data_IF_069847906670
#
_entry.id   IF_069847906670
#
_cell.length_a   1.000
_cell.length_b   1.000
_cell.length_c   1.000
_cell.angle_alpha   90.00
_cell.angle_beta   90.00
_cell.angle_gamma   90.00
#
_symmetry.space_group_name_H-M   'P 1'
#
loop_
_entity.id
_entity.type
_entity.pdbx_description
1 polymer ?
#
# COMPACT_ATOMS: atom_id res chain seq x y z
N UNK A 1 -1.92 -21.81 3.90
CA UNK A 1 -0.64 -22.18 4.57
C UNK A 1 0.21 -22.72 4.05
N UNK A 2 0.39 -22.65 2.77
CA UNK A 2 1.32 -22.62 1.55
C UNK A 2 1.97 -20.88 1.12
N UNK A 3 1.30 -19.84 1.37
CA UNK A 3 1.72 -18.47 0.97
C UNK A 3 2.37 -17.77 1.73
N UNK A 4 2.12 -17.99 3.03
CA UNK A 4 3.24 -17.76 4.15
C UNK A 4 4.78 -17.72 4.28
N UNK A 5 5.02 -18.99 3.69
CA UNK A 5 6.70 -19.52 3.46
C UNK A 5 6.54 -18.08 2.67
N UNK A 6 5.87 -18.08 1.26
CA UNK A 6 6.58 -17.70 0.24
C UNK A 6 6.66 -16.27 0.49
N UNK A 7 5.54 -15.52 1.24
CA UNK A 7 5.96 -13.90 1.66
C UNK A 7 6.98 -13.90 2.38
N UNK A 8 7.19 -14.76 3.32
CA UNK A 8 8.31 -14.11 4.36
C UNK A 8 10.06 -14.56 3.92
N UNK A 9 9.73 -15.36 2.74
CA UNK A 9 10.96 -16.14 2.34
C UNK A 9 11.96 -14.64 1.82
N UNK A 10 13.02 -15.10 2.62
CA UNK A 10 14.17 -14.23 2.23
C UNK A 10 14.35 -12.61 2.93
N UNK A 11 13.87 -12.77 3.79
CA UNK A 11 13.59 -11.71 4.64
C UNK A 11 14.48 -11.79 6.46
N UNK A 12 14.85 -10.75 6.45
CA UNK A 12 15.95 -10.68 7.92
C UNK A 12 15.13 -10.90 8.67
N UNK A 13 15.35 -11.19 9.73
CA UNK A 13 14.71 -11.14 11.32
C UNK A 13 14.04 -9.75 11.39
N UNK A 14 14.81 -8.67 12.01
CA UNK A 14 14.09 -7.43 11.52
C UNK A 14 12.96 -7.04 11.10
N UNK A 15 13.53 -7.40 9.59
CA UNK A 15 12.27 -7.23 8.17
C UNK A 15 10.84 -8.28 8.43
N UNK A 16 11.28 -9.51 8.99
CA UNK A 16 10.25 -10.03 9.28
C UNK A 16 8.88 -9.61 10.08
N UNK A 17 9.90 -9.48 11.38
CA UNK A 17 9.45 -8.79 12.50
C UNK A 17 7.87 -7.73 12.09
N UNK A 18 9.05 -6.87 11.38
CA UNK A 18 8.05 -5.84 10.72
C UNK A 18 6.99 -6.01 10.05
N UNK A 19 7.40 -6.80 9.20
CA UNK A 19 5.86 -7.78 8.49
C UNK A 19 4.93 -8.37 9.31
N UNK A 20 5.14 -9.01 9.96
CA UNK A 20 4.21 -9.94 10.99
C UNK A 20 3.31 -8.91 11.65
N UNK A 21 4.29 -7.94 12.58
CA UNK A 21 3.12 -6.64 12.94
C UNK A 21 2.06 -6.11 12.45
N UNK A 22 1.29 -6.81 12.16
CA UNK A 22 -0.36 -6.29 11.87
C UNK A 22 -0.75 -5.56 12.74
N UNK A 23 -0.89 -5.35 13.62
CA UNK A 23 -1.79 -4.52 14.68
C UNK A 23 -0.97 -3.43 15.28
N UNK A 24 -2.04 -2.36 15.53
CA UNK A 24 -1.90 -0.99 16.06
C UNK A 24 -0.64 -0.22 14.49
N UNK A 25 -0.10 1.00 15.62
CA UNK A 25 1.05 1.45 15.22
C UNK A 25 2.24 0.99 14.85
N UNK A 26 2.92 1.49 13.98
CA UNK A 26 4.38 1.12 13.62
C UNK A 26 5.24 1.59 12.84
N UNK A 27 6.64 2.50 13.03
CA UNK A 27 7.25 3.06 12.96
C UNK A 27 8.25 2.59 11.86
N UNK A 28 8.85 2.21 10.80
CA UNK A 28 10.01 1.35 10.34
C UNK A 28 11.40 2.79 10.32
N UNK A 29 11.95 2.31 10.90
CA UNK A 29 13.35 3.54 10.90
C UNK A 29 14.56 2.55 9.93
N UNK A 30 14.91 3.14 9.18
CA UNK A 30 15.67 2.34 8.31
C UNK A 30 16.57 3.26 7.31
N UNK A 31 18.39 2.76 7.03
CA UNK A 31 19.19 3.54 6.14
C UNK A 31 18.67 3.29 4.67
N UNK A 32 19.12 3.78 3.68
CA UNK A 32 19.50 3.85 2.47
C UNK A 32 19.55 2.20 1.96
N UNK A 33 18.97 1.45 1.54
CA UNK A 33 19.38 -0.13 0.46
C UNK A 33 18.67 -1.17 1.85
N UNK A 34 18.22 -0.66 2.70
CA UNK A 34 17.86 -1.64 4.09
C UNK A 34 16.67 -2.09 3.45
N UNK A 35 16.01 -1.94 2.30
CA UNK A 35 14.71 -3.17 1.86
C UNK A 35 13.62 -2.67 2.46
N UNK A 36 13.51 -1.08 2.93
CA UNK A 36 12.38 -0.20 2.99
C UNK A 36 10.99 -0.82 2.29
N UNK A 37 11.17 -0.50 1.01
CA UNK A 37 10.13 -0.71 0.08
C UNK A 37 9.81 -2.55 0.03
N UNK A 38 10.52 -2.92 0.33
CA UNK A 38 10.48 -4.47 0.26
C UNK A 38 9.77 -4.95 1.51
N UNK A 39 10.15 -4.44 2.99
CA UNK A 39 9.16 -4.67 4.13
C UNK A 39 7.58 -4.55 3.90
N UNK A 40 7.29 -2.87 3.59
CA UNK A 40 6.37 -2.58 2.99
C UNK A 40 5.41 -3.37 2.33
N UNK A 41 5.83 -3.88 1.06
CA UNK A 41 4.82 -4.82 0.15
C UNK A 41 4.84 -5.90 0.74
N UNK A 42 5.96 -6.69 1.44
CA UNK A 42 5.74 -7.90 1.65
C UNK A 42 4.49 -7.91 2.66
N UNK A 43 4.45 -6.34 4.36
CA UNK A 43 3.49 -6.65 4.84
C UNK A 43 2.05 -6.12 4.44
N UNK A 44 2.08 -5.92 3.59
CA UNK A 44 0.67 -5.98 2.75
C UNK A 44 0.32 -7.09 2.04
N UNK A 45 1.02 -7.72 1.93
CA UNK A 45 0.85 -9.21 1.11
C UNK A 45 0.41 -9.89 2.25
N UNK A 46 1.18 -9.64 3.76
CA UNK A 46 0.62 -10.65 4.29
C UNK A 46 -0.31 -10.47 5.05
N UNK A 47 -0.54 -9.05 5.17
CA UNK A 47 -1.86 -8.69 5.88
C UNK A 47 -3.11 -9.14 5.24
N UNK A 48 -2.86 -9.38 3.67
CA UNK A 48 -4.11 -9.92 2.16
C UNK A 48 -3.85 -10.94 2.84
N UNK A 49 -2.71 -11.84 2.78
CA UNK A 49 -2.77 -13.63 3.27
C UNK A 49 -3.64 -13.67 4.86
N UNK A 50 -3.66 -13.07 5.75
CA UNK A 50 -4.69 -13.14 6.74
C UNK A 50 -5.64 -12.69 6.87
N UNK A 51 -6.19 -12.28 5.41
CA UNK A 51 -7.78 -12.15 5.09
C UNK A 51 -8.24 -10.84 5.37
N UNK A 52 -7.09 -9.90 5.82
CA UNK A 52 -7.72 -8.39 5.32
C UNK A 52 -8.02 -8.36 4.28
N UNK A 53 -9.73 -7.53 4.01
CA UNK A 53 -10.19 -6.97 2.69
C UNK A 53 -9.02 -6.00 2.09
N UNK A 54 -8.98 -6.05 0.71
CA UNK A 54 -7.67 -4.92 0.50
C UNK A 54 -8.33 -3.90 0.05
N UNK A 55 -9.25 -3.64 0.10
CA UNK A 55 -10.62 -2.62 -0.04
C UNK A 55 -10.32 -1.53 1.58
N UNK A 56 -9.61 -2.22 2.42
CA UNK A 56 -9.44 -1.61 4.12
C UNK A 56 -8.02 -1.05 3.98
N UNK A 57 -7.29 -1.44 2.87
CA UNK A 57 -5.76 -1.31 2.63
C UNK A 57 -5.40 0.04 2.08
N UNK A 58 -4.81 0.96 2.57
CA UNK A 58 -4.17 2.19 1.64
C UNK A 58 -2.97 2.19 1.78
N UNK A 59 -2.55 2.45 0.56
CA UNK A 59 -0.79 2.93 0.59
C UNK A 59 -0.51 3.89 0.14
N UNK A 60 -0.28 4.88 0.28
CA UNK A 60 0.58 6.32 0.01
C UNK A 60 1.99 6.15 -0.44
N UNK A 61 2.15 6.85 -0.87
CA UNK A 61 3.86 7.65 -1.34
C UNK A 61 3.97 8.99 -2.23
N UNK A 62 5.00 9.37 -2.07
CA UNK A 62 5.19 10.80 -2.82
C UNK A 62 5.64 10.58 -4.14
N UNK A 63 5.91 9.93 -4.62
CA UNK A 63 5.85 9.85 -6.49
C UNK A 63 5.24 8.73 -7.03
N UNK A 64 4.56 9.32 -8.47
CA UNK A 64 3.90 8.55 -9.02
C UNK A 64 4.75 6.61 -9.79
N UNK A 65 6.42 7.27 -9.59
CA UNK A 65 7.11 5.91 -9.85
C UNK A 65 7.39 4.83 -9.03
N UNK A 66 7.53 5.69 -7.22
CA UNK A 66 6.81 4.89 -6.29
C UNK A 66 5.35 3.83 -5.98
N UNK A 67 4.67 4.49 -6.56
CA UNK A 67 3.90 3.88 -6.55
C UNK A 67 3.34 3.11 -7.41
N UNK A 68 3.55 3.29 -8.93
CA UNK A 68 3.61 1.78 -10.02
C UNK A 68 4.60 0.77 -9.65
N UNK A 69 5.93 1.19 -9.13
CA UNK A 69 6.61 -0.09 -8.53
C UNK A 69 5.87 -1.08 -7.70
N UNK A 70 5.74 -0.07 -6.39
CA UNK A 70 4.78 -1.08 -5.30
C UNK A 70 3.71 -1.52 -5.80
N UNK A 71 2.83 -0.91 -6.49
CA UNK A 71 1.81 -2.32 -7.35
C UNK A 71 2.19 -2.72 -8.10
N UNK A 72 3.43 -2.88 -9.19
CA UNK A 72 4.18 -4.09 -9.89
C UNK A 72 4.68 -5.10 -8.98
N UNK A 73 5.00 -4.50 -7.99
CA UNK A 73 6.16 -5.87 -7.14
C UNK A 73 4.59 -6.50 -6.23
N UNK A 74 3.76 -6.12 -5.58
CA UNK A 74 2.46 -6.45 -5.26
C UNK A 74 1.73 -7.34 -6.12
N UNK A 75 1.67 -7.10 -7.20
CA UNK A 75 1.31 -7.88 -8.52
C UNK A 75 1.83 -9.37 -9.11
N UNK A 76 3.39 -9.40 -8.45
CA UNK A 76 4.24 -10.11 -8.42
C UNK A 76 4.33 -11.31 -7.34
N UNK A 77 3.04 -10.84 -6.00
CA UNK A 77 3.42 -11.94 -5.21
C UNK A 77 1.99 -12.27 -4.81
N UNK A 78 1.16 -11.79 -5.57
CA UNK A 78 -0.62 -11.94 -4.78
C UNK A 78 -1.30 -12.11 -6.77
N UNK A 79 -2.13 -12.87 -6.44
CA UNK A 79 -3.10 -12.93 -7.43
C UNK A 79 -4.13 -11.42 -7.83
N UNK A 80 -4.52 -10.90 -9.04
CA UNK A 80 -5.31 -9.75 -9.44
C UNK A 80 -6.48 -9.63 -8.16
N UNK A 81 -7.11 -10.98 -8.14
CA UNK A 81 -7.87 -10.69 -7.38
C UNK A 81 -8.05 -10.43 -5.99
N UNK A 82 -6.61 -11.15 -5.21
CA UNK A 82 -6.56 -10.91 -3.56
C UNK A 82 -6.29 -8.95 -3.58
N UNK A 83 -5.62 -8.89 -4.83
CA UNK A 83 -5.63 -7.39 -4.66
C UNK A 83 -7.00 -6.16 -5.19
N UNK A 84 -7.69 -6.51 -5.19
CA UNK A 84 -9.06 -5.69 -5.82
C UNK A 84 -9.80 -4.82 -4.92
N UNK A 85 -9.40 -3.83 -5.01
CA UNK A 85 -10.54 -2.76 -4.38
C UNK A 85 -9.18 -2.19 -3.29
N UNK A 86 -7.83 -2.26 -3.49
CA UNK A 86 -7.02 -1.76 -2.90
C UNK A 86 -6.53 -0.42 -3.69
N UNK A 87 -6.33 0.54 -2.39
CA UNK A 87 -5.15 1.87 -3.20
C UNK A 87 -4.43 2.15 -2.96
N UNK A 88 -3.41 2.33 -4.00
CA UNK A 88 -1.76 1.99 -4.21
C UNK A 88 -2.02 3.62 -4.90
N UNK A 89 -1.17 4.53 -4.68
CA UNK A 89 -1.54 6.44 -4.74
C UNK A 89 -0.32 7.08 -4.24
N UNK A 90 -0.31 8.19 -4.73
CA UNK A 90 0.37 9.19 -4.33
C UNK A 90 -0.27 10.13 -3.46
N UNK A 91 0.08 11.11 -2.73
CA UNK A 91 -1.07 11.61 -1.81
C UNK A 91 -2.21 12.80 -2.73
N UNK A 92 -1.51 13.20 -3.38
CA UNK A 92 -2.10 14.02 -4.32
C UNK A 92 -3.48 13.42 -5.24
N UNK A 93 -2.97 12.16 -5.72
CA UNK A 93 -3.83 11.28 -6.28
C UNK A 93 -5.05 10.77 -5.56
N UNK A 94 -4.47 10.49 -3.84
CA UNK A 94 -5.53 10.43 -2.71
C UNK A 94 -6.35 11.54 -2.48
N UNK A 95 -5.85 12.34 -2.41
CA UNK A 95 -6.60 13.84 -2.28
C UNK A 95 -7.72 14.02 -3.37
N UNK A 96 -7.45 14.35 -4.63
CA UNK A 96 -8.08 14.01 -5.70
C UNK A 96 -9.62 12.91 -5.59
N UNK A 97 -8.93 11.97 -5.75
CA UNK A 97 -9.84 10.63 -5.00
C UNK A 97 -11.02 11.14 -4.45
N UNK A 98 -10.38 11.39 -2.78
CA UNK A 98 -11.62 12.08 -2.10
C UNK A 98 -12.10 12.99 -2.28
N UNK A 99 -11.86 14.10 -3.10
CA UNK A 99 -12.53 15.26 -3.67
C UNK A 99 -13.82 14.99 -4.83
N UNK A 100 -12.83 14.07 -5.75
CA UNK A 100 -13.91 13.84 -6.70
C UNK A 100 -15.42 13.25 -6.12
N UNK A 101 -15.17 12.48 -4.96
CA UNK A 101 -16.33 11.79 -4.58
C UNK A 101 -16.86 12.49 -3.54
N UNK A 102 -16.46 13.62 -2.80
CA UNK A 102 -16.89 14.30 -1.50
C UNK A 102 -16.84 15.60 -1.88
N UNK A 103 -16.54 16.36 -2.56
CA UNK A 103 -16.15 17.97 -2.83
C UNK A 103 -18.06 19.05 -2.54
N UNK A 104 -18.57 17.88 -3.04
CA UNK A 104 -20.10 19.06 -3.19
C UNK A 104 -20.26 19.20 -1.69
N UNK A 105 -19.79 18.55 -0.59
CA UNK A 105 -19.88 18.96 1.31
C UNK A 105 -19.04 19.86 1.42
N UNK A 106 -18.30 20.37 0.67
CA UNK A 106 -17.35 21.59 0.44
C UNK A 106 -18.29 22.82 -0.27
N UNK A 107 -19.05 22.84 -0.80
CA UNK A 107 -19.90 23.53 -1.81
C UNK A 107 -18.96 24.22 -3.20
N UNK A 108 -18.21 22.89 -3.42
CA UNK A 108 -18.04 23.27 -4.98
C UNK A 108 -18.40 22.35 -5.41
N UNK A 109 -18.65 22.15 -6.93
CA UNK A 109 -19.27 21.64 -8.18
C UNK A 109 -18.45 20.83 -8.87
N UNK A 110 -18.64 19.53 -9.52
CA UNK A 110 -18.09 18.68 -10.39
C UNK A 110 -18.64 19.16 -11.87
N UNK A 111 -17.13 19.21 -12.76
CA UNK A 111 -16.36 18.67 -12.63
C UNK A 111 -15.27 20.38 -12.24
N UNK A 112 -14.19 20.13 -11.38
CA UNK A 112 -13.25 21.11 -10.85
C UNK A 112 -12.08 20.61 -11.54
N UNK A 113 -11.74 22.19 -11.90
CA UNK A 113 -9.91 21.97 -12.60
C UNK A 113 -8.65 21.96 -11.67
N UNK A 114 -7.74 21.16 -11.71
CA UNK A 114 -6.59 21.22 -10.93
C UNK A 114 -5.80 22.27 -11.58
N UNK A 115 -5.37 23.62 -11.26
CA UNK A 115 -4.55 24.10 -11.62
C UNK A 115 -2.80 23.77 -10.89
N UNK A 116 -2.29 24.15 -12.03
CA UNK A 116 -0.51 23.53 -11.67
C UNK A 116 0.64 24.55 -11.74
#
# INVERSE_FOLDING_TARGET
MAGDRSILSGLNAEQREAVLNIQGPQLILAGAGSGKTRVITHRIAYMLERGIPARSIVAVTFTNKAAREMKARLSSMLTRAKMRGMVISTFHSLGNRILQQEIERLGYRLPFSIYT
#
